data_IF_107142773776
#
_entry.id   IF_107142773776
#
_cell.length_a   1.000
_cell.length_b   1.000
_cell.length_c   1.000
_cell.angle_alpha   90.00
_cell.angle_beta   90.00
_cell.angle_gamma   90.00
#
_symmetry.space_group_name_H-M   'P 1'
#
loop_
_entity.id
_entity.type
_entity.pdbx_description
1 polymer ?
#
# COMPACT_ATOMS: atom_id res chain seq x y z
N UNK A 1 -21.15 0.07 18.55
CA UNK A 1 -20.31 0.97 18.09
C UNK A 1 -18.92 0.49 17.53
N UNK A 2 -18.90 1.00 15.96
CA UNK A 2 -17.65 0.66 15.15
C UNK A 2 -16.30 0.90 15.76
N UNK A 3 -15.74 0.64 16.25
CA UNK A 3 -14.48 0.65 16.39
C UNK A 3 -13.68 2.07 15.65
N UNK A 4 -13.07 2.74 16.19
CA UNK A 4 -12.02 3.89 15.28
C UNK A 4 -10.89 2.84 14.42
N UNK A 5 -10.19 3.67 13.45
CA UNK A 5 -9.23 2.90 12.92
C UNK A 5 -8.21 2.71 13.43
N UNK A 6 -7.76 3.59 14.47
CA UNK A 6 -6.81 4.00 15.34
C UNK A 6 -6.76 2.31 16.59
N UNK A 7 -8.17 2.28 16.61
CA UNK A 7 -8.36 0.87 17.68
C UNK A 7 -8.50 -0.32 17.14
N UNK A 8 -8.79 -0.20 15.57
CA UNK A 8 -8.29 -1.71 14.72
C UNK A 8 -6.96 -1.61 14.76
N UNK A 9 -5.96 -0.72 14.37
CA UNK A 9 -4.94 -0.86 14.06
C UNK A 9 -3.94 -1.71 15.96
N UNK A 10 -4.61 -0.82 16.93
CA UNK A 10 -3.57 -1.54 18.15
C UNK A 10 -4.21 -2.60 18.12
N UNK A 11 -5.26 -3.16 17.88
CA UNK A 11 -5.63 -4.47 18.42
C UNK A 11 -5.15 -5.57 17.12
N UNK A 12 -4.16 -4.85 16.46
CA UNK A 12 -3.51 -6.14 15.26
C UNK A 12 -1.96 -6.14 16.23
N UNK A 13 -1.66 -7.82 16.04
CA UNK A 13 -0.07 -8.12 16.62
C UNK A 13 0.61 -7.08 16.26
N UNK A 14 1.54 -6.80 16.91
CA UNK A 14 2.71 -5.90 17.16
C UNK A 14 4.17 -6.53 17.38
N UNK A 15 3.98 -7.54 18.04
CA UNK A 15 5.15 -8.43 18.70
C UNK A 15 6.35 -8.86 16.98
N UNK A 16 6.66 -8.93 17.41
CA UNK A 16 7.79 -9.81 16.16
C UNK A 16 7.52 -11.43 15.99
N UNK A 17 7.50 -11.60 14.70
CA UNK A 17 6.74 -12.71 14.26
C UNK A 17 7.70 -13.52 13.38
N UNK A 18 7.11 -14.66 13.08
CA UNK A 18 7.09 -15.34 11.38
C UNK A 18 6.34 -14.94 10.25
N UNK A 19 6.73 -14.10 9.21
CA UNK A 19 6.21 -14.12 8.22
C UNK A 19 6.65 -15.11 6.95
N UNK A 20 4.97 -15.17 5.98
CA UNK A 20 5.23 -16.39 5.29
C UNK A 20 4.58 -15.81 3.78
N UNK A 21 5.25 -15.83 2.62
CA UNK A 21 4.59 -15.63 1.65
C UNK A 21 4.91 -16.66 0.38
N UNK A 22 4.17 -16.89 -0.97
CA UNK A 22 4.52 -17.76 -1.76
C UNK A 22 4.79 -16.86 -2.80
N UNK A 23 5.94 -17.10 -3.74
CA UNK A 23 6.43 -16.42 -4.65
C UNK A 23 5.92 -16.94 -5.52
N UNK A 24 6.16 -16.33 -6.89
CA UNK A 24 5.49 -17.04 -7.71
C UNK A 24 5.71 -18.54 -8.73
N UNK A 25 7.01 -19.24 -8.75
CA UNK A 25 7.27 -20.12 -8.64
C UNK A 25 6.58 -21.36 -7.86
N UNK A 26 6.15 -20.78 -6.62
CA UNK A 26 5.22 -22.03 -5.73
C UNK A 26 5.96 -21.91 -4.33
N UNK A 27 7.30 -21.62 -4.31
CA UNK A 27 8.01 -21.66 -2.90
C UNK A 27 8.01 -20.72 -1.84
N UNK A 28 7.90 -20.98 -0.78
CA UNK A 28 7.54 -20.27 0.65
C UNK A 28 8.96 -19.56 0.82
N UNK A 29 8.95 -18.26 0.47
CA UNK A 29 10.04 -17.33 1.49
C UNK A 29 9.18 -16.95 2.91
N UNK A 30 9.95 -16.88 3.55
CA UNK A 30 9.73 -17.12 5.45
C UNK A 30 11.06 -16.21 6.35
N UNK A 31 10.42 -15.15 6.56
CA UNK A 31 11.30 -14.16 7.70
C UNK A 31 10.59 -14.02 8.85
N UNK A 32 11.36 -13.78 9.12
CA UNK A 32 11.27 -13.14 11.37
C UNK A 32 11.42 -11.87 11.02
N UNK A 33 10.14 -10.97 11.88
CA UNK A 33 10.27 -9.54 11.59
C UNK A 33 8.74 -8.94 11.41
N UNK A 34 8.56 -8.00 11.00
CA UNK A 34 7.48 -6.87 10.66
C UNK A 34 7.15 -7.00 9.46
N UNK A 35 5.74 -6.48 8.95
CA UNK A 35 5.41 -6.24 7.69
C UNK A 35 4.97 -4.80 7.77
N UNK A 36 5.22 -3.98 6.45
CA UNK A 36 5.03 -2.79 6.05
C UNK A 36 3.80 -2.96 5.24
N UNK A 37 2.93 -2.50 5.73
CA UNK A 37 1.51 -2.34 4.98
C UNK A 37 1.44 -0.46 4.35
N UNK A 38 1.68 0.11 3.26
CA UNK A 38 1.39 0.91 2.33
C UNK A 38 -0.08 1.33 1.43
N UNK A 39 -0.46 2.70 1.81
CA UNK A 39 -1.22 3.46 0.94
C UNK A 39 -0.83 4.48 0.26
N UNK A 40 -0.73 4.27 -1.42
CA UNK A 40 0.35 5.22 -2.13
C UNK A 40 -0.54 5.83 -2.98
N UNK A 41 -0.37 7.35 -3.22
CA UNK A 41 -1.27 7.73 -4.10
C UNK A 41 -0.32 7.76 -5.90
N UNK A 42 -1.34 7.89 -6.97
CA UNK A 42 -0.79 7.90 -8.03
C UNK A 42 0.41 8.30 -8.30
N UNK A 43 0.68 9.47 -7.61
CA UNK A 43 2.21 10.35 -7.86
C UNK A 43 3.20 9.81 -7.15
N UNK A 44 3.07 8.75 -6.03
CA UNK A 44 3.88 8.23 -5.54
C UNK A 44 4.38 8.85 -4.38
N UNK A 45 3.28 9.29 -3.46
CA UNK A 45 3.42 10.00 -2.43
C UNK A 45 2.46 8.90 -1.08
N UNK A 46 3.43 8.29 -0.41
CA UNK A 46 2.61 7.86 0.40
C UNK A 46 1.81 8.19 1.06
N UNK A 47 0.18 7.61 1.19
CA UNK A 47 -0.62 8.56 2.22
C UNK A 47 -0.90 7.57 3.43
N UNK A 48 -0.92 6.23 3.70
CA UNK A 48 -0.88 5.63 5.25
C UNK A 48 0.01 4.49 4.79
N UNK A 49 1.06 4.81 6.09
CA UNK A 49 2.16 3.36 6.21
C UNK A 49 1.60 2.98 7.71
N UNK A 50 0.86 1.41 8.04
CA UNK A 50 1.40 0.63 9.11
C UNK A 50 2.47 -0.08 9.39
N UNK A 51 2.99 -0.49 10.65
CA UNK A 51 3.76 -1.99 10.82
C UNK A 51 3.01 -2.61 11.85
N UNK A 52 3.18 -3.85 11.25
CA UNK A 52 2.63 -4.90 11.96
C UNK A 52 3.28 -5.77 12.58
N UNK A 53 3.09 -7.27 13.29
CA UNK A 53 3.53 -8.61 13.23
C UNK A 53 3.76 -8.63 11.48
N UNK A 54 5.15 -9.72 11.52
CA UNK A 54 4.84 -10.16 9.68
C UNK A 54 3.65 -11.75 9.78
N UNK A 55 3.34 -11.84 10.97
CA UNK A 55 2.33 -12.82 10.75
C UNK A 55 0.76 -12.31 10.37
N UNK A 56 0.42 -11.05 9.86
CA UNK A 56 -0.83 -10.08 9.88
C UNK A 56 -0.97 -10.69 8.86
N UNK A 57 -1.74 -10.90 8.01
CA UNK A 57 -2.09 -10.73 6.83
C UNK A 57 -3.10 -9.58 5.97
N UNK A 58 -2.84 -9.60 5.00
CA UNK A 58 -2.59 -8.57 4.00
C UNK A 58 -4.37 -7.54 4.29
N UNK A 59 -5.17 -8.90 4.57
CA UNK A 59 -6.87 -8.36 4.42
C UNK A 59 -6.92 -7.69 5.60
N UNK A 60 -6.38 -8.20 6.47
CA UNK A 60 -6.65 -7.57 8.33
C UNK A 60 -6.26 -6.37 8.44
N UNK A 61 -5.31 -5.68 7.24
CA UNK A 61 -5.07 -4.45 7.86
C UNK A 61 -5.72 -3.39 6.67
N UNK A 62 -6.60 -4.15 5.49
CA UNK A 62 -7.60 -3.16 4.77
C UNK A 62 -7.92 -2.16 4.99
N UNK A 63 -9.08 -2.71 5.92
CA UNK A 63 -10.05 -1.96 6.50
C UNK A 63 -9.78 -0.89 7.37
N UNK A 64 -8.77 -1.04 8.48
CA UNK A 64 -8.34 0.35 9.02
C UNK A 64 -7.48 1.06 8.14
N UNK A 65 -6.21 0.64 7.15
CA UNK A 65 -5.79 1.01 6.31
C UNK A 65 -6.54 2.22 5.09
N UNK A 66 -7.46 1.78 4.93
CA UNK A 66 -8.55 2.42 3.72
C UNK A 66 -9.49 3.81 4.36
N UNK A 67 -9.14 3.20 5.74
CA UNK A 67 -10.23 4.30 6.38
C UNK A 67 -9.15 5.36 6.66
N UNK A 68 -7.97 4.94 7.36
CA UNK A 68 -7.11 6.36 7.52
C UNK A 68 -6.71 6.79 6.66
N UNK A 69 -6.46 6.28 5.19
CA UNK A 69 -5.83 6.97 3.66
C UNK A 69 -7.21 8.13 3.74
N UNK A 70 -8.74 7.49 3.80
CA UNK A 70 -9.95 8.20 3.61
C UNK A 70 -9.91 9.88 4.20
N UNK A 71 -9.65 9.52 5.33
CA UNK A 71 -9.20 10.93 6.19
C UNK A 71 -8.34 12.20 5.98
N UNK A 72 -7.77 11.92 5.53
CA UNK A 72 -6.17 12.58 4.27
C UNK A 72 -6.46 12.82 3.35
N UNK A 73 -7.18 11.77 2.49
CA UNK A 73 -7.32 12.23 0.42
C UNK A 73 -8.96 11.61 0.03
N UNK A 74 -9.35 12.26 -1.05
CA UNK A 74 -10.66 12.14 -1.38
C UNK A 74 -9.64 11.25 -2.59
N UNK A 75 -10.49 9.68 -3.03
CA UNK A 75 -9.78 8.72 -3.76
C UNK A 75 -10.67 8.57 -4.61
N UNK A 76 -10.63 8.45 -6.18
CA UNK A 76 -11.83 8.13 -6.72
C UNK A 76 -11.58 6.59 -6.82
N UNK A 77 -10.90 6.15 -6.80
CA UNK A 77 -10.13 4.55 -7.56
C UNK A 77 -9.12 3.94 -6.53
N UNK A 78 -9.60 2.82 -5.91
CA UNK A 78 -8.62 2.35 -4.78
C UNK A 78 -8.28 0.64 -6.11
N UNK A 79 -6.64 0.76 -5.98
CA UNK A 79 -6.44 -0.43 -7.06
C UNK A 79 -5.46 -1.53 -6.05
N UNK A 80 -5.48 -2.48 -6.15
CA UNK A 80 -5.12 -3.75 -5.11
C UNK A 80 -5.04 -5.30 -5.95
N UNK A 81 -4.35 -6.02 -5.03
CA UNK A 81 -3.83 -7.12 -5.75
C UNK A 81 -4.73 -8.06 -5.14
N UNK A 82 -4.26 -9.35 -6.12
CA UNK A 82 -5.29 -10.62 -5.92
C UNK A 82 -5.31 -11.45 -4.38
N UNK A 83 -4.61 -10.85 -3.29
CA UNK A 83 -4.70 -10.84 -1.63
C UNK A 83 -5.87 -10.32 -1.30
N UNK A 84 -6.38 -9.14 -1.59
CA UNK A 84 -7.47 -7.85 -1.27
C UNK A 84 -8.55 -8.73 -2.35
N UNK A 85 -8.94 -9.76 -2.89
CA UNK A 85 -10.15 -10.10 -3.22
C UNK A 85 -10.79 -10.37 -2.53
N UNK A 86 -12.02 -10.10 -2.11
CA UNK A 86 -12.97 -10.25 -0.93
C UNK A 86 -14.03 -9.10 -1.11
N UNK A 87 -15.61 -9.64 -1.20
CA UNK A 87 -16.79 -9.08 -1.58
C UNK A 87 -16.69 -8.01 -0.52
N UNK A 88 -16.61 -8.59 0.74
CA UNK A 88 -16.79 -7.41 2.52
C UNK A 88 -16.19 -6.34 1.52
N UNK A 89 -14.52 -6.12 1.72
CA UNK A 89 -13.92 -5.36 1.31
C UNK A 89 -13.83 -4.24 0.05
N UNK A 90 -14.58 -4.98 -1.19
CA UNK A 90 -15.30 -4.52 -2.25
C UNK A 90 -16.42 -3.61 -2.09
N UNK A 91 -17.45 -3.78 -1.16
CA UNK A 91 -18.45 -3.22 -0.63
C UNK A 91 -17.92 -2.15 0.66
N UNK A 92 -17.37 -2.18 1.30
CA UNK A 92 -16.21 -1.11 2.49
C UNK A 92 -15.50 -0.09 1.58
N UNK A 93 -14.96 -0.02 0.38
CA UNK A 93 -14.32 0.57 -0.55
C UNK A 93 -15.54 1.62 -1.15
N UNK A 94 -16.82 0.86 -1.67
CA UNK A 94 -17.94 1.50 -2.02
C UNK A 94 -18.69 2.17 -1.26
N UNK A 95 -18.49 1.74 -0.24
CA UNK A 95 -19.37 2.48 0.92
C UNK A 95 -18.50 4.17 1.58
N UNK A 96 -16.64 4.15 1.06
CA UNK A 96 -16.39 4.92 1.26
C UNK A 96 -16.29 5.84 0.26
N UNK A 97 -17.03 5.58 -0.86
CA UNK A 97 -17.06 6.07 -2.16
C UNK A 97 -16.20 6.19 -3.68
N UNK A 98 -15.55 4.78 -2.82
CA UNK A 98 -14.10 4.51 -4.00
C UNK A 98 -14.78 3.23 -5.19
N UNK A 99 -13.95 3.30 -6.09
CA UNK A 99 -14.45 2.31 -6.77
C UNK A 99 -13.26 1.36 -7.28
N UNK A 100 -13.82 0.13 -6.45
CA UNK A 100 -12.42 -1.24 -5.96
C UNK A 100 -11.86 -1.80 -7.29
N UNK A 101 -10.63 -1.44 -8.11
CA UNK A 101 -9.99 -2.29 -9.07
C UNK A 101 -9.03 -3.62 -8.58
N UNK A 102 -9.52 -4.60 -8.24
CA UNK A 102 -8.72 -5.85 -7.48
C UNK A 102 -8.85 -6.49 -8.52
N UNK A 103 -7.31 -7.08 -8.64
CA UNK A 103 -6.81 -8.54 -9.10
C UNK A 103 -7.67 -9.52 -8.57
N UNK A 104 -8.34 -10.20 -10.07
CA UNK A 104 -9.03 -11.33 -9.97
C UNK A 104 -7.84 -12.72 -9.08
N UNK A 105 -8.61 -13.23 -7.97
CA UNK A 105 -7.88 -14.70 -7.33
C UNK A 105 -8.40 -15.72 -8.62
N UNK A 106 -7.93 -16.13 -9.39
CA UNK A 106 -8.09 -17.38 -10.22
C UNK A 106 -8.27 -18.79 -9.73
N UNK A 107 -7.59 -18.55 -8.29
CA UNK A 107 -7.38 -19.59 -7.77
C UNK A 107 -8.76 -20.83 -7.37
N UNK A 108 -8.94 -21.68 -8.18
CA UNK A 108 -10.10 -22.31 -7.45
C UNK A 108 -11.41 -21.80 -8.27
N UNK A 109 -11.41 -21.16 -9.57
CA UNK A 109 -12.32 -20.62 -10.23
C UNK A 109 -12.44 -21.07 -11.34
N UNK A 110 -13.01 -21.74 -12.20
CA UNK A 110 -12.94 -22.00 -13.64
C UNK A 110 -13.34 -20.93 -14.63
N UNK A 111 -13.67 -19.80 -14.25
CA UNK A 111 -14.18 -18.95 -15.20
C UNK A 111 -13.38 -17.37 -14.40
N UNK A 112 -12.95 -17.28 -13.59
CA UNK A 112 -12.86 -15.89 -13.50
C UNK A 112 -13.19 -14.69 -13.83
N UNK A 113 -13.62 -14.00 -13.48
CA UNK A 113 -14.25 -12.61 -14.26
C UNK A 113 -13.02 -11.38 -14.94
N UNK A 114 -12.66 -11.68 -15.75
CA UNK A 114 -11.43 -10.65 -16.18
C UNK A 114 -11.90 -8.47 -16.01
N UNK A 115 -10.96 -8.11 -15.67
CA UNK A 115 -10.78 -6.87 -15.85
C UNK A 115 -11.11 -6.53 -17.25
N UNK A 116 -11.99 -5.43 -17.45
CA UNK A 116 -12.20 -4.63 -18.75
C UNK A 116 -11.23 -4.08 -18.89
N UNK A 117 -11.42 -3.86 -20.34
CA UNK A 117 -9.57 -2.48 -21.05
C UNK A 117 -9.48 -1.06 -20.27
N UNK A 118 -10.34 -0.60 -19.88
CA UNK A 118 -10.56 0.58 -18.79
C UNK A 118 -9.85 0.05 -17.44
N UNK A 119 -10.36 -0.55 -16.90
CA UNK A 119 -9.96 -0.99 -15.42
C UNK A 119 -8.21 -1.84 -15.48
N UNK A 120 -8.16 -2.83 -16.55
CA UNK A 120 -6.95 -3.08 -17.03
C UNK A 120 -5.63 -1.64 -17.20
N UNK A 121 -5.94 -1.01 -17.60
CA UNK A 121 -5.00 0.42 -17.81
C UNK A 121 -5.09 1.09 -16.82
N UNK A 122 -6.34 1.59 -15.47
CA UNK A 122 -5.87 2.49 -14.09
C UNK A 122 -5.20 0.97 -13.30
N UNK A 123 -5.49 -0.16 -13.91
CA UNK A 123 -4.68 -1.12 -12.93
C UNK A 123 -3.05 -1.28 -13.03
N UNK A 124 -3.07 -0.62 -13.81
CA UNK A 124 -1.11 -0.61 -14.60
C UNK A 124 -0.52 0.55 -13.15
N UNK A 125 -1.73 1.46 -12.93
CA UNK A 125 -0.88 2.15 -11.75
C UNK A 125 -0.53 2.01 -11.11
N UNK A 126 -0.73 0.26 -10.11
CA UNK A 126 -0.45 -0.28 -9.22
C UNK A 126 1.24 -0.44 -8.87
N UNK A 127 1.98 -0.51 -10.60
CA UNK A 127 3.46 -0.19 -9.88
C UNK A 127 4.17 0.93 -9.21
N UNK A 128 3.32 1.48 -9.04
CA UNK A 128 3.43 2.65 -8.54
C UNK A 128 4.13 2.38 -6.63
N UNK A 129 3.06 1.68 -6.57
CA UNK A 129 3.95 1.14 -4.93
C UNK A 129 4.81 0.12 -4.85
N UNK A 130 5.11 -0.66 -5.62
CA UNK A 130 6.19 -1.80 -6.01
C UNK A 130 7.12 -0.74 -6.07
N UNK A 131 7.48 0.01 -6.91
CA UNK A 131 8.33 1.17 -7.09
C UNK A 131 8.54 1.70 -5.63
N UNK A 132 7.63 2.38 -4.76
CA UNK A 132 7.96 2.70 -3.17
C UNK A 132 8.50 1.76 -2.36
N UNK A 133 7.74 0.38 -2.62
CA UNK A 133 8.63 -0.25 -1.79
C UNK A 133 9.58 -0.99 -2.06
N UNK A 134 10.11 -0.86 -3.07
CA UNK A 134 11.72 -1.38 -3.88
C UNK A 134 12.28 0.14 -3.08
N UNK A 135 12.59 1.06 -3.23
CA UNK A 135 13.24 2.36 -2.87
C UNK A 135 13.35 2.36 -1.52
N UNK A 136 11.91 1.83 -0.39
CA UNK A 136 12.10 1.82 1.06
C UNK A 136 13.01 0.66 1.14
N UNK A 137 13.01 -0.60 0.59
CA UNK A 137 13.67 -1.76 0.94
C UNK A 137 15.48 -1.06 0.64
N UNK A 138 15.75 -0.66 -0.73
CA UNK A 138 17.00 -0.93 -1.11
C UNK A 138 17.77 0.79 -0.77
N UNK A 139 16.76 1.50 -1.10
CA UNK A 139 17.47 3.09 -0.66
C UNK A 139 17.54 2.89 1.08
N UNK A 140 16.41 2.74 1.73
CA UNK A 140 16.11 3.39 3.25
C UNK A 140 16.41 2.01 4.21
N UNK A 141 17.02 0.79 3.34
CA UNK A 141 17.41 -0.18 4.50
C UNK A 141 16.19 -0.89 4.96
N UNK A 142 14.98 -0.46 4.68
CA UNK A 142 13.68 -1.54 4.70
C UNK A 142 13.69 -2.94 5.00
N UNK A 143 14.35 -3.39 3.88
CA UNK A 143 14.93 -4.97 3.61
C UNK A 143 15.20 -5.49 4.74
N UNK A 144 16.36 -4.91 5.40
CA UNK A 144 17.42 -5.65 6.24
C UNK A 144 18.04 -4.54 7.95
N UNK A 145 16.83 -4.76 8.41
CA UNK A 145 17.21 -3.31 9.78
C UNK A 145 18.04 -3.71 10.66
N UNK A 146 19.26 -2.68 11.16
CA UNK A 146 19.67 -2.90 12.35
C UNK A 146 19.26 -3.19 13.60
N UNK A 147 18.00 -2.45 14.10
CA UNK A 147 17.19 -1.69 14.74
C UNK A 147 16.18 -3.27 15.46
N UNK A 148 15.89 -3.82 16.62
CA UNK A 148 15.26 -4.82 16.72
C UNK A 148 14.02 -3.89 17.85
N UNK A 149 12.43 -4.87 18.00
CA UNK A 149 11.58 -4.53 18.46
C UNK A 149 10.63 -3.66 18.01
N UNK A 150 9.62 -3.53 18.06
CA UNK A 150 8.35 -2.72 17.64
C UNK A 150 8.65 -1.20 17.24
N UNK A 151 8.56 -0.74 18.27
CA UNK A 151 9.24 0.66 18.60
C UNK A 151 9.99 1.59 17.38
N UNK A 152 11.09 0.29 17.57
CA UNK A 152 12.54 0.93 16.64
C UNK A 152 12.62 0.59 15.39
N UNK A 153 11.65 -0.12 14.73
CA UNK A 153 11.22 -0.61 13.55
C UNK A 153 10.39 0.56 12.93
N UNK A 154 9.50 0.67 14.15
CA UNK A 154 8.28 1.44 13.85
C UNK A 154 8.72 3.36 13.30
N UNK A 155 9.69 3.76 14.30
CA UNK A 155 10.49 4.67 13.74
C UNK A 155 11.23 4.72 12.61
N UNK A 156 12.26 3.42 12.91
CA UNK A 156 13.52 3.57 11.45
C UNK A 156 12.36 3.32 10.09
N UNK A 157 10.96 3.05 10.27
CA UNK A 157 10.37 2.83 8.59
C UNK A 157 9.36 4.23 8.43
N UNK A 158 9.22 4.95 9.48
CA UNK A 158 8.89 6.15 9.36
C UNK A 158 9.64 7.37 9.20
N UNK A 159 11.01 7.21 8.92
CA UNK A 159 11.57 8.42 9.16
C UNK A 159 11.92 8.14 7.26
N UNK A 160 11.87 6.26 7.02
CA UNK A 160 12.02 6.04 5.54
C UNK A 160 11.17 6.34 4.51
N UNK A 161 10.00 6.36 5.59
CA UNK A 161 8.22 6.45 4.16
C UNK A 161 8.47 8.20 4.47
N UNK A 162 8.78 8.83 5.52
CA UNK A 162 8.64 10.27 5.34
C UNK A 162 9.91 10.99 4.31
N UNK A 163 10.89 10.40 4.19
CA UNK A 163 11.98 10.50 3.19
C UNK A 163 11.81 10.68 1.81
N UNK A 164 10.99 9.39 1.45
CA UNK A 164 10.40 8.54 -0.07
C UNK A 164 9.33 9.81 -0.26
N UNK A 165 8.13 10.46 1.28
CA UNK A 165 7.22 11.71 0.46
C UNK A 165 7.66 12.23 0.19
N UNK A 166 9.08 13.59 1.24
CA UNK A 166 9.74 14.71 0.40
C UNK A 166 9.99 14.48 -1.29
N UNK A 167 11.03 13.36 -1.18
CA UNK A 167 11.66 12.66 -2.72
C UNK A 167 10.19 13.52 -3.75
N UNK A 168 9.29 12.45 -3.27
CA UNK A 168 7.80 12.87 -4.09
C UNK A 168 7.39 14.04 -4.03
N UNK A 169 6.91 14.81 -3.79
CA UNK A 169 7.06 16.23 -3.28
C UNK A 169 7.52 17.21 -4.46
N UNK A 170 8.89 16.86 -3.91
CA UNK A 170 10.12 17.46 -4.63
C UNK A 170 10.01 17.52 -6.18
N UNK A 171 9.74 15.88 -6.22
CA UNK A 171 9.07 15.78 -7.78
C UNK A 171 8.45 16.29 -8.99
N UNK A 172 7.17 16.36 -7.91
CA UNK A 172 6.15 17.05 -8.13
C UNK A 172 6.35 18.62 -7.81
N UNK A 173 6.67 19.30 -7.09
CA UNK A 173 7.13 21.03 -7.15
C UNK A 173 8.24 20.97 -8.77
N UNK A 174 8.79 20.22 -8.83
CA UNK A 174 9.88 20.31 -9.73
C UNK A 174 9.14 20.22 -11.00
N UNK A 175 8.35 19.47 -11.27
CA UNK A 175 7.72 18.98 -12.42
C UNK A 175 6.52 20.12 -12.99
N UNK A 176 5.91 20.99 -12.19
CA UNK A 176 5.18 21.59 -12.23
C UNK A 176 5.92 23.23 -12.12
N UNK A 177 6.77 23.70 -11.74
CA UNK A 177 7.84 24.41 -12.09
C UNK A 177 8.12 24.61 -13.60
N UNK A 178 8.70 23.49 -14.44
CA UNK A 178 9.03 23.29 -15.47
C UNK A 178 7.74 23.26 -16.91
N UNK A 179 6.23 22.86 -15.94
CA UNK A 179 4.92 23.04 -17.34
C UNK A 179 4.93 24.60 -17.51
N UNK A 180 5.24 25.47 -16.17
CA UNK A 180 4.27 27.25 -16.45
C UNK A 180 5.88 27.89 -17.01
N UNK A 181 6.95 27.22 -17.54
CA UNK A 181 8.26 27.68 -17.97
C UNK A 181 8.11 27.88 -19.01
N UNK A 182 7.39 26.81 -20.24
CA UNK A 182 6.85 26.03 -21.14
C UNK A 182 5.60 26.72 -22.08
N UNK A 183 5.12 28.21 -21.71
CA UNK A 183 4.30 28.73 -22.00
C UNK A 183 4.76 30.67 -22.29
N UNK A 184 5.66 30.79 -23.35
CA UNK A 184 6.21 32.45 -23.67
C UNK A 184 5.56 31.96 -24.89
N UNK A 185 4.26 32.93 -25.72
CA UNK A 185 3.26 33.82 -26.91
C UNK A 185 4.31 32.99 -28.00
N UNK A 186 3.23 32.50 -29.23
CA UNK A 186 3.30 33.63 -30.36
C UNK A 186 1.92 33.11 -30.87
#
# INVERSE_FOLDING_TARGET
MLQTPQEALADLPQLCNKGKKRNAQGHFNTWVGYKLHLDVACCGVPITAVVTSASVYDNQVSVPLARLSAQRVTSLYTLMDAAYDSEPLRQFERELGHVPIVAINSRGRENPPTLDAAEKKRFGERTVVERINSRLKDSFGCASMWVKGHAKVLCHTTFAVLAVSVDALMRLMLYQGSSDEADPIA
#
